data_IF_261472959898
#
_entry.id   IF_261472959898
#
_cell.length_a   1.000
_cell.length_b   1.000
_cell.length_c   1.000
_cell.angle_alpha   90.00
_cell.angle_beta   90.00
_cell.angle_gamma   90.00
#
_symmetry.space_group_name_H-M   'P 1'
#
loop_
_entity.id
_entity.type
_entity.pdbx_description
1 polymer ?
#
# COMPACT_ATOMS: atom_id res chain seq x y z
N UNK A 1 -38.78 -17.05 49.83
CA UNK A 1 -38.74 -15.49 50.22
C UNK A 1 -38.96 -14.59 49.30
N UNK A 2 -39.59 -14.09 48.29
CA UNK A 2 -40.05 -12.63 48.03
C UNK A 2 -39.43 -11.98 47.55
N UNK A 3 -40.23 -11.62 46.17
CA UNK A 3 -40.93 -10.67 45.73
C UNK A 3 -39.98 -8.93 45.82
N UNK A 4 -40.30 -8.12 44.84
CA UNK A 4 -41.51 -8.15 44.08
C UNK A 4 -41.19 -6.63 42.91
N UNK A 5 -41.43 -6.88 41.67
CA UNK A 5 -42.11 -5.79 40.94
C UNK A 5 -41.88 -4.30 40.46
N UNK A 6 -41.67 -3.84 39.52
CA UNK A 6 -42.33 -3.00 38.39
C UNK A 6 -42.40 -2.16 38.44
N UNK A 7 -42.17 -1.49 37.30
CA UNK A 7 -43.50 -0.83 37.29
C UNK A 7 -42.91 0.51 35.60
N UNK A 8 -43.29 0.03 34.54
CA UNK A 8 -43.39 1.30 33.22
C UNK A 8 -44.30 1.99 33.77
N UNK A 9 -44.66 3.11 33.19
CA UNK A 9 -45.85 3.88 31.80
C UNK A 9 -45.75 3.93 30.74
N UNK A 10 -46.55 4.28 29.95
CA UNK A 10 -46.84 4.48 28.28
C UNK A 10 -47.41 5.45 28.79
N UNK A 11 -47.42 6.41 27.28
CA UNK A 11 -48.87 6.77 27.24
C UNK A 11 -48.05 8.45 27.15
N UNK A 12 -48.83 9.45 25.34
CA UNK A 12 -49.36 9.31 25.26
C UNK A 12 -49.49 10.44 23.68
N UNK A 13 -50.36 9.59 22.37
CA UNK A 13 -50.05 10.67 21.38
C UNK A 13 -50.37 12.27 21.73
N UNK A 14 -50.51 13.02 21.14
CA UNK A 14 -51.70 13.68 20.59
C UNK A 14 -51.30 14.28 19.00
N UNK A 15 -52.04 14.14 18.14
CA UNK A 15 -52.51 14.94 16.90
C UNK A 15 -52.88 16.47 16.67
N UNK A 16 -52.73 16.92 15.69
CA UNK A 16 -53.52 18.11 14.67
C UNK A 16 -52.92 18.99 13.61
N UNK A 17 -52.55 19.34 12.56
CA UNK A 17 -53.52 19.42 11.37
C UNK A 17 -54.34 21.32 11.49
N UNK A 18 -53.50 21.37 10.20
CA UNK A 18 -54.26 22.38 9.28
C UNK A 18 -53.65 23.62 9.28
N UNK A 19 -53.25 24.47 8.53
CA UNK A 19 -53.64 24.50 7.01
C UNK A 19 -52.88 25.71 6.36
N UNK A 20 -52.91 25.40 4.89
CA UNK A 20 -53.04 26.36 4.09
C UNK A 20 -53.31 28.07 3.91
N UNK A 21 -52.31 28.35 2.84
CA UNK A 21 -52.01 29.98 2.28
C UNK A 21 -51.55 30.06 1.26
N UNK A 22 -51.53 30.06 0.16
CA UNK A 22 -51.06 30.68 -0.44
C UNK A 22 -52.08 31.92 -1.31
N UNK A 23 -52.11 33.19 -2.02
CA UNK A 23 -50.91 33.79 -3.00
C UNK A 23 -50.42 34.55 -3.19
N UNK A 24 -49.49 35.03 -4.72
CA UNK A 24 -49.50 35.48 -5.60
C UNK A 24 -48.64 36.99 -4.85
N UNK A 25 -47.28 37.39 -5.76
CA UNK A 25 -46.95 37.69 -7.21
C UNK A 25 -46.25 38.70 -7.09
N UNK A 26 -45.35 39.00 -8.59
CA UNK A 26 -45.01 39.79 -9.20
C UNK A 26 -43.47 41.23 -8.33
N UNK A 27 -42.38 40.28 -9.38
CA UNK A 27 -41.56 41.23 -9.59
C UNK A 27 -40.11 41.00 -10.62
N UNK A 28 -40.10 41.32 -11.88
CA UNK A 28 -39.06 41.28 -12.58
C UNK A 28 -37.83 42.20 -12.12
N UNK A 29 -36.37 41.65 -12.04
CA UNK A 29 -35.62 42.45 -13.01
C UNK A 29 -34.22 42.01 -12.86
N UNK A 30 -33.86 41.43 -13.90
CA UNK A 30 -32.91 40.64 -15.00
C UNK A 30 -31.47 41.64 -14.52
N UNK A 31 -30.72 40.86 -14.02
CA UNK A 31 -28.98 41.01 -13.70
C UNK A 31 -28.41 39.79 -14.05
N UNK A 32 -27.61 40.33 -15.39
CA UNK A 32 -26.95 38.76 -16.15
C UNK A 32 -25.33 39.18 -15.34
N UNK A 33 -25.56 37.80 -15.20
CA UNK A 33 -23.91 37.69 -14.71
C UNK A 33 -22.83 37.14 -15.70
N UNK A 34 -21.43 37.49 -15.46
CA UNK A 34 -20.68 37.55 -16.55
C UNK A 34 -20.59 36.14 -16.65
N UNK A 35 -20.28 35.86 -18.36
CA UNK A 35 -19.90 34.70 -18.57
C UNK A 35 -18.13 34.31 -18.32
N UNK A 36 -18.28 32.98 -18.00
CA UNK A 36 -16.58 32.82 -17.28
C UNK A 36 -16.17 31.98 -18.77
N UNK A 37 -14.70 32.70 -19.38
CA UNK A 37 -14.31 31.96 -20.75
C UNK A 37 -14.03 30.24 -20.82
N UNK A 38 -14.08 29.52 -21.64
CA UNK A 38 -14.68 28.00 -22.14
C UNK A 38 -12.65 27.96 -21.63
N UNK A 39 -12.47 27.15 -20.75
CA UNK A 39 -11.22 26.25 -20.89
C UNK A 39 -11.32 25.78 -22.30
N UNK A 40 -10.73 25.96 -23.19
CA UNK A 40 -9.98 25.29 -24.76
C UNK A 40 -9.58 24.23 -24.38
N UNK A 41 -10.03 23.12 -24.07
CA UNK A 41 -9.89 21.51 -24.20
C UNK A 41 -9.33 21.37 -25.04
N UNK A 42 -7.38 21.34 -25.20
CA UNK A 42 -6.44 20.97 -25.94
C UNK A 42 -6.47 19.17 -26.48
N UNK A 43 -6.27 18.69 -27.50
CA UNK A 43 -5.78 17.22 -27.60
C UNK A 43 -5.42 16.44 -26.66
N UNK A 44 -6.24 15.71 -25.33
CA UNK A 44 -5.12 14.81 -24.44
C UNK A 44 -4.57 14.01 -25.36
N UNK A 45 -3.20 13.80 -25.67
CA UNK A 45 -2.33 13.44 -26.34
C UNK A 45 -2.88 11.32 -25.87
N UNK A 46 -3.71 10.89 -26.83
CA UNK A 46 -3.44 9.73 -26.36
C UNK A 46 -2.14 8.72 -26.19
N UNK A 47 -1.55 8.40 -25.07
CA UNK A 47 -0.40 8.17 -24.80
C UNK A 47 -0.24 6.43 -26.08
N UNK A 48 0.55 5.98 -26.56
CA UNK A 48 0.78 5.18 -27.87
C UNK A 48 0.57 4.22 -26.72
N UNK A 49 -0.47 3.25 -27.31
CA UNK A 49 -0.20 1.62 -26.13
C UNK A 49 0.77 1.31 -26.78
N UNK A 50 1.94 1.04 -25.62
CA UNK A 50 2.70 -0.19 -25.87
C UNK A 50 2.28 -1.38 -26.27
N UNK A 51 3.43 -1.70 -27.61
CA UNK A 51 2.94 -3.20 -28.29
C UNK A 51 3.63 -4.54 -27.24
N UNK A 52 4.15 -4.15 -25.83
CA UNK A 52 4.69 -4.83 -25.11
C UNK A 52 3.36 -5.31 -24.02
N UNK A 53 3.70 -6.68 -23.24
CA UNK A 53 3.02 -6.68 -21.74
C UNK A 53 2.71 -6.06 -21.06
N UNK A 54 1.59 -6.05 -20.69
CA UNK A 54 1.87 -4.62 -19.15
C UNK A 54 2.60 -4.71 -18.52
N UNK A 55 3.23 -3.03 -17.92
CA UNK A 55 3.94 -2.82 -16.48
C UNK A 55 3.64 -3.63 -15.43
N UNK A 56 4.30 -4.30 -14.65
CA UNK A 56 4.27 -4.72 -13.38
C UNK A 56 3.31 -3.32 -12.57
N UNK A 57 4.28 -2.31 -12.68
CA UNK A 57 3.13 -1.18 -11.84
C UNK A 57 3.50 0.00 -13.03
N UNK A 58 1.97 0.73 -12.88
CA UNK A 58 2.03 1.68 -13.92
C UNK A 58 1.33 2.94 -13.13
N UNK A 59 1.72 3.81 -13.12
CA UNK A 59 0.72 5.24 -12.28
C UNK A 59 0.98 6.43 -13.39
N UNK A 60 -0.47 7.16 -13.39
CA UNK A 60 -0.30 8.18 -13.81
C UNK A 60 -0.89 9.33 -13.03
N UNK A 61 -0.16 10.32 -13.03
CA UNK A 61 -0.52 11.54 -11.84
C UNK A 61 -0.97 11.41 -10.82
N UNK A 62 -0.42 10.27 -10.23
CA UNK A 62 -1.01 9.33 -8.73
C UNK A 62 0.01 10.23 -7.96
N UNK A 63 -1.12 10.75 -7.28
CA UNK A 63 -1.14 12.19 -6.00
C UNK A 63 -1.78 11.33 -4.30
N UNK A 64 -1.12 12.20 -3.54
CA UNK A 64 -2.25 12.16 -2.01
C UNK A 64 -1.76 13.25 -1.33
N UNK A 65 -2.64 13.86 -1.24
CA UNK A 65 -3.04 15.26 -0.50
C UNK A 65 -4.02 14.98 1.42
N UNK A 66 -3.09 15.68 2.25
CA UNK A 66 -3.84 15.31 3.42
C UNK A 66 -4.13 16.48 3.83
N UNK A 67 -5.22 17.03 3.74
CA UNK A 67 -6.00 18.39 3.41
C UNK A 67 -5.49 19.47 2.50
N UNK A 68 -4.41 20.23 2.95
CA UNK A 68 -3.28 21.12 1.95
C UNK A 68 -2.25 20.52 2.17
N UNK A 69 -1.61 19.33 3.04
CA UNK A 69 -0.71 18.85 3.04
C UNK A 69 -0.28 17.78 1.62
N UNK A 70 0.54 18.08 0.79
CA UNK A 70 0.98 17.00 0.00
C UNK A 70 1.97 15.56 0.59
N UNK A 71 1.48 14.43 0.43
CA UNK A 71 1.99 13.70 0.91
C UNK A 71 2.91 12.62 -0.26
N UNK A 72 2.41 12.81 -1.72
CA UNK A 72 2.64 12.17 -2.53
C UNK A 72 2.46 13.53 -3.39
N UNK A 73 3.31 14.15 -4.60
CA UNK A 73 3.19 14.83 -5.88
C UNK A 73 2.66 14.16 -6.89
N UNK A 74 1.89 14.70 -7.89
CA UNK A 74 1.58 13.54 -9.13
C UNK A 74 3.00 13.20 -9.54
N UNK A 75 2.93 11.51 -9.82
CA UNK A 75 4.02 10.79 -10.22
C UNK A 75 3.72 10.08 -10.82
N UNK A 76 4.39 10.08 -11.99
CA UNK A 76 4.59 9.04 -13.46
C UNK A 76 5.39 8.04 -12.93
N UNK A 77 5.00 6.81 -12.93
CA UNK A 77 5.96 5.42 -12.68
C UNK A 77 5.68 4.54 -13.53
N UNK A 78 6.73 3.68 -14.64
CA UNK A 78 6.47 2.74 -15.11
C UNK A 78 7.30 1.88 -14.40
N UNK A 79 7.21 0.70 -14.11
CA UNK A 79 7.97 -0.59 -13.74
C UNK A 79 7.96 -1.62 -14.42
N UNK A 80 8.73 -2.11 -14.97
CA UNK A 80 8.62 -3.43 -16.21
C UNK A 80 8.26 -4.67 -15.26
N UNK A 81 7.34 -5.90 -16.06
CA UNK A 81 7.52 -6.76 -15.17
C UNK A 81 9.00 -7.85 -14.96
N UNK A 82 9.16 -8.25 -13.95
CA UNK A 82 10.68 -8.97 -13.72
C UNK A 82 11.96 -7.80 -12.79
N UNK A 83 11.48 -6.54 -12.81
CA UNK A 83 12.57 -5.41 -12.53
C UNK A 83 12.61 -5.78 -10.63
N UNK A 84 13.76 -5.69 -10.21
CA UNK A 84 14.18 -5.51 -8.89
C UNK A 84 14.38 -3.66 -8.53
N UNK A 85 13.95 -3.59 -7.78
CA UNK A 85 13.73 -1.73 -7.54
C UNK A 85 14.09 -1.79 -5.65
N UNK A 86 14.81 -0.56 -5.46
CA UNK A 86 15.13 -0.07 -4.41
C UNK A 86 14.39 1.30 -4.49
N UNK A 87 13.81 1.53 -3.50
CA UNK A 87 13.11 2.89 -3.29
C UNK A 87 13.55 3.24 -1.85
N UNK A 88 14.08 4.43 -2.17
CA UNK A 88 15.09 5.09 -0.86
C UNK A 88 14.56 6.50 -0.84
N UNK A 89 14.66 7.05 0.42
CA UNK A 89 14.27 8.62 1.00
C UNK A 89 14.15 8.42 2.31
N UNK A 90 14.67 9.85 2.77
CA UNK A 90 14.02 9.62 4.19
C UNK A 90 12.47 9.33 4.48
N UNK A 91 12.64 9.59 6.41
CA UNK A 91 11.18 9.47 7.06
C UNK A 91 10.39 10.89 6.43
N UNK A 92 9.14 10.28 6.02
CA UNK A 92 8.50 11.15 5.42
C UNK A 92 8.58 11.45 3.72
N UNK A 93 8.93 10.95 3.08
CA UNK A 93 9.70 11.26 1.86
C UNK A 93 8.09 10.55 0.41
N UNK A 94 7.25 9.99 1.60
CA UNK A 94 6.30 9.05 0.59
C UNK A 94 6.22 8.13 0.48
N UNK A 95 7.46 6.81 0.49
CA UNK A 95 7.62 5.95 0.22
C UNK A 95 6.09 5.15 0.88
N UNK A 96 6.14 5.20 2.00
CA UNK A 96 5.02 4.33 2.63
C UNK A 96 3.76 4.59 2.21
N UNK A 97 3.22 5.43 1.94
CA UNK A 97 2.27 6.56 1.02
C UNK A 97 2.26 5.72 -0.11
N UNK A 98 3.09 6.01 -1.46
CA UNK A 98 3.14 5.31 -2.49
C UNK A 98 2.75 3.84 -2.60
N UNK A 99 3.11 2.68 -1.57
CA UNK A 99 3.24 1.57 -1.40
C UNK A 99 1.82 1.57 -0.69
N UNK A 100 1.20 1.86 0.00
CA UNK A 100 -0.33 1.81 0.57
C UNK A 100 -1.32 2.15 -0.17
N UNK A 101 -1.07 2.87 -1.52
CA UNK A 101 -2.03 3.19 -2.56
C UNK A 101 -1.75 2.15 -3.75
N UNK A 102 -0.46 1.42 -3.83
CA UNK A 102 -0.42 0.79 -5.01
C UNK A 102 -1.12 -0.73 -4.75
N UNK A 103 -0.89 -0.91 -3.15
CA UNK A 103 -1.88 -2.19 -2.52
C UNK A 103 -2.98 -1.99 -2.24
N UNK A 104 -3.88 -0.56 -2.85
CA UNK A 104 -5.17 -0.02 -2.56
C UNK A 104 -5.54 -0.37 -0.94
N UNK A 105 -4.34 0.03 -0.29
CA UNK A 105 -5.01 0.26 1.21
C UNK A 105 -4.85 2.01 1.52
N UNK A 106 -4.72 2.72 1.01
CA UNK A 106 -5.13 4.35 0.69
C UNK A 106 -5.38 4.72 -0.48
N UNK A 107 -6.43 5.13 -0.79
CA UNK A 107 -7.31 6.21 -1.75
C UNK A 107 -6.35 7.00 -2.70
N UNK A 108 -6.25 7.17 -3.51
CA UNK A 108 -5.41 8.65 -4.18
C UNK A 108 -6.33 9.52 -4.14
N UNK A 109 -5.36 10.86 -4.10
CA UNK A 109 -6.40 12.18 -4.24
C UNK A 109 -6.65 12.37 -5.79
N UNK A 110 -5.83 12.03 -6.62
CA UNK A 110 -5.52 12.16 -8.24
C UNK A 110 -4.67 11.25 -8.42
N UNK A 111 -4.96 10.95 -9.77
CA UNK A 111 -4.17 10.27 -10.99
C UNK A 111 -5.09 8.47 -10.64
N UNK A 112 -4.19 7.88 -10.89
CA UNK A 112 -4.58 6.49 -11.32
C UNK A 112 -3.41 5.36 -10.91
N UNK A 113 -3.20 4.70 -11.08
CA UNK A 113 -2.36 3.24 -10.85
C UNK A 113 -3.05 2.17 -11.09
N UNK A 114 -1.92 0.83 -11.81
CA UNK A 114 -2.41 -0.32 -12.26
C UNK A 114 -1.39 -1.40 -11.20
N UNK A 115 -2.12 -2.34 -11.07
CA UNK A 115 -0.77 -3.39 -11.15
C UNK A 115 -1.19 -4.69 -12.00
N UNK A 116 0.06 -5.34 -12.54
CA UNK A 116 0.07 -6.35 -13.74
C UNK A 116 -1.21 -6.01 -14.56
N UNK A 117 -1.29 -4.38 -14.94
CA UNK A 117 -2.74 -4.26 -16.12
C UNK A 117 -3.96 -3.68 -15.07
N UNK A 118 -3.76 -4.05 -13.90
CA UNK A 118 -4.88 -3.97 -13.17
C UNK A 118 -5.39 -3.03 -12.44
N UNK A 119 -5.96 -2.29 -12.04
CA UNK A 119 -6.41 -0.89 -11.20
C UNK A 119 -6.45 -1.29 -10.02
N UNK A 120 -5.43 -0.65 -9.13
CA UNK A 120 -5.15 -0.90 -7.78
C UNK A 120 -6.46 -0.59 -6.89
N UNK A 121 -6.59 -1.91 -6.46
CA UNK A 121 -8.05 -2.35 -5.71
C UNK A 121 -8.77 -3.04 -5.91
N UNK A 122 -8.66 -3.24 -7.11
CA UNK A 122 -9.68 -4.87 -7.89
C UNK A 122 -8.91 -5.61 -6.88
N UNK A 123 -9.77 -6.67 -7.25
CA UNK A 123 -9.43 -8.07 -7.10
C UNK A 123 -8.16 -8.79 -7.17
N UNK A 124 -8.30 -8.49 -8.95
CA UNK A 124 -6.92 -9.06 -9.65
C UNK A 124 -6.12 -8.54 -9.26
N UNK A 125 -5.60 -7.06 -9.36
CA UNK A 125 -4.88 -6.24 -8.04
C UNK A 125 -3.60 -6.25 -7.16
N UNK A 126 -4.97 -7.15 -6.36
CA UNK A 126 -5.02 -7.59 -5.29
C UNK A 126 -4.30 -8.86 -5.07
N UNK A 127 -4.53 -10.03 -5.76
CA UNK A 127 -4.27 -11.19 -6.21
C UNK A 127 -2.83 -11.10 -6.61
N UNK A 128 -2.72 -10.20 -7.70
CA UNK A 128 -1.35 -10.08 -8.21
C UNK A 128 -0.32 -9.80 -7.36
N UNK A 129 -0.52 -8.51 -6.03
CA UNK A 129 0.43 -7.95 -5.47
C UNK A 129 0.69 -8.66 -3.76
N UNK A 130 1.36 -9.01 -3.58
CA UNK A 130 2.29 -8.84 -1.91
C UNK A 130 2.52 -8.20 -1.64
N UNK A 131 2.34 -7.41 -0.56
CA UNK A 131 2.74 -6.53 0.23
C UNK A 131 3.53 -6.95 2.42
N UNK A 132 4.59 -6.49 2.05
CA UNK A 132 5.66 -6.43 3.68
C UNK A 132 5.14 -5.12 4.18
N UNK A 133 4.25 -5.28 5.32
CA UNK A 133 4.40 -3.68 5.60
C UNK A 133 5.81 -3.74 7.30
N UNK A 134 6.02 -2.12 6.97
CA UNK A 134 6.83 -1.64 8.41
C UNK A 134 6.48 -2.49 9.37
N UNK A 135 5.31 -2.19 9.87
CA UNK A 135 4.40 -2.49 11.33
C UNK A 135 3.61 -3.69 10.87
N UNK A 136 3.27 -4.89 11.00
CA UNK A 136 2.56 -5.59 10.52
C UNK A 136 1.45 -5.80 11.30
N UNK A 137 0.38 -5.71 10.78
CA UNK A 137 -0.85 -6.55 11.95
C UNK A 137 -1.56 -8.32 11.48
N UNK A 138 -1.75 -8.60 12.76
CA UNK A 138 -2.30 -9.57 12.49
C UNK A 138 -3.29 -9.71 13.33
N UNK A 139 -4.36 -10.97 13.22
CA UNK A 139 -5.56 -11.49 13.82
C UNK A 139 -4.89 -11.50 15.42
N UNK A 140 -5.97 -11.07 16.52
CA UNK A 140 -5.18 -11.44 17.78
C UNK A 140 -5.73 -13.01 18.40
N UNK A 141 -6.41 -13.80 17.30
CA UNK A 141 -6.72 -14.88 17.96
C UNK A 141 -6.20 -15.70 16.99
N UNK A 142 -5.63 -15.68 15.99
CA UNK A 142 -5.07 -16.89 15.03
C UNK A 142 -3.54 -16.39 15.53
N UNK A 143 -3.05 -17.83 15.86
CA UNK A 143 -1.72 -18.68 15.22
C UNK A 143 -0.54 -18.19 14.27
N UNK A 144 0.79 -18.37 13.92
CA UNK A 144 1.06 -17.91 13.10
C UNK A 144 0.98 -18.93 11.52
N UNK A 145 0.42 -20.56 12.30
CA UNK A 145 0.29 -21.71 11.30
C UNK A 145 -0.96 -21.08 10.84
N UNK A 146 -2.00 -20.25 11.72
CA UNK A 146 -3.58 -20.56 11.46
C UNK A 146 -3.27 -19.31 9.95
N UNK A 147 -2.87 -18.58 10.83
CA UNK A 147 -2.62 -16.82 9.48
C UNK A 147 -2.15 -17.29 8.25
N UNK A 148 -1.01 -18.45 8.38
CA UNK A 148 -0.15 -19.20 7.26
C UNK A 148 -1.85 -19.66 6.28
N UNK A 149 -2.72 -20.79 7.17
CA UNK A 149 -3.78 -21.43 6.30
C UNK A 149 -4.52 -20.39 5.49
N UNK A 150 -4.64 -19.60 6.43
CA UNK A 150 -5.97 -18.47 6.17
C UNK A 150 -5.25 -17.55 5.12
N UNK A 151 -4.19 -17.15 4.84
CA UNK A 151 -3.91 -16.55 3.36
C UNK A 151 -3.81 -17.34 2.20
N UNK A 152 -2.95 -18.62 2.44
CA UNK A 152 -2.87 -19.58 1.48
C UNK A 152 -4.13 -19.71 0.73
N UNK A 153 -5.28 -20.10 1.69
CA UNK A 153 -6.88 -20.76 1.39
C UNK A 153 -7.35 -19.57 0.32
N UNK A 154 -7.39 -18.31 1.40
CA UNK A 154 -7.57 -17.03 0.28
C UNK A 154 -7.24 -16.55 -0.73
N UNK A 155 -5.84 -16.95 -0.86
CA UNK A 155 -5.66 -16.72 -2.29
C UNK A 155 -5.91 -18.32 -2.99
N UNK A 156 -6.28 -19.60 -2.77
CA UNK A 156 -6.26 -20.46 -3.59
C UNK A 156 -5.17 -21.29 -4.00
N UNK A 157 -4.26 -21.39 -2.94
CA UNK A 157 -2.81 -21.70 -2.50
C UNK A 157 -3.12 -23.34 -2.44
N UNK A 158 -2.78 -24.41 -3.82
CA UNK A 158 -2.63 -26.03 -3.29
C UNK A 158 -1.45 -25.87 -2.19
N UNK A 159 -1.71 -27.33 -2.30
CA UNK A 159 -0.35 -27.62 -1.58
C UNK A 159 0.82 -26.77 -0.65
N UNK A 160 0.18 -25.78 -0.55
CA UNK A 160 0.54 -24.74 0.86
C UNK A 160 1.36 -25.24 1.99
N UNK A 161 1.17 -26.30 2.56
CA UNK A 161 1.66 -26.94 3.82
C UNK A 161 2.84 -26.95 3.87
N UNK A 162 3.57 -27.74 2.54
CA UNK A 162 5.03 -28.01 2.60
C UNK A 162 5.89 -26.52 2.43
N UNK A 163 5.06 -25.57 1.82
CA UNK A 163 5.51 -24.14 1.83
C UNK A 163 5.81 -23.43 2.84
N UNK A 164 4.74 -23.44 3.68
CA UNK A 164 4.88 -22.59 5.15
C UNK A 164 5.60 -23.05 5.96
N UNK A 165 5.90 -24.79 6.16
CA UNK A 165 6.85 -25.42 6.83
C UNK A 165 8.52 -24.92 6.37
N UNK A 166 8.68 -25.12 5.05
CA UNK A 166 10.31 -24.34 4.55
C UNK A 166 10.38 -22.83 4.59
N UNK A 167 9.15 -22.02 4.74
CA UNK A 167 9.26 -20.91 5.26
C UNK A 167 9.32 -20.48 6.66
N UNK A 168 8.51 -21.43 7.52
CA UNK A 168 8.93 -20.71 8.75
C UNK A 168 10.23 -21.46 9.56
N UNK A 169 10.70 -22.70 8.45
CA UNK A 169 11.46 -22.49 8.98
C UNK A 169 13.22 -22.10 8.67
N UNK A 170 13.11 -22.00 7.44
CA UNK A 170 13.72 -20.87 7.14
C UNK A 170 14.06 -19.32 7.82
N UNK A 171 13.04 -18.64 8.15
CA UNK A 171 13.10 -17.66 9.25
C UNK A 171 13.51 -18.22 10.37
N UNK A 172 13.30 -19.13 11.21
CA UNK A 172 13.50 -19.85 12.46
C UNK A 172 12.60 -19.79 13.48
N UNK A 173 10.96 -19.85 13.21
CA UNK A 173 10.49 -19.81 13.58
C UNK A 173 9.63 -20.88 13.78
N UNK A 174 9.78 -22.36 13.76
CA UNK A 174 9.36 -23.55 14.08
C UNK A 174 8.90 -23.93 15.31
N UNK A 175 9.44 -23.29 16.17
CA UNK A 175 8.88 -23.72 17.53
C UNK A 175 8.08 -22.51 18.09
N UNK A 176 7.57 -22.08 17.26
CA UNK A 176 6.52 -20.77 17.16
C UNK A 176 5.48 -20.56 16.62
N UNK A 177 5.08 -21.72 15.81
CA UNK A 177 4.32 -21.71 14.44
C UNK A 177 2.73 -21.80 15.17
N UNK A 178 2.59 -22.42 16.83
CA UNK A 178 0.95 -22.58 17.32
C UNK A 178 1.17 -21.07 18.45
N UNK A 179 1.83 -20.19 18.22
CA UNK A 179 1.99 -18.80 19.43
C UNK A 179 1.16 -17.77 18.68
N UNK A 180 0.59 -16.81 19.27
CA UNK A 180 -0.03 -15.88 19.02
C UNK A 180 0.87 -14.63 18.42
N UNK A 181 1.09 -14.84 17.21
CA UNK A 181 1.51 -13.13 16.50
C UNK A 181 1.61 -11.96 17.80
N UNK A 182 0.65 -10.93 18.19
CA UNK A 182 0.48 -10.41 18.97
C UNK A 182 1.21 -10.26 20.30
N UNK A 183 1.87 -11.80 20.66
CA UNK A 183 2.79 -11.42 21.80
C UNK A 183 3.54 -11.15 21.05
N UNK A 184 4.29 -11.47 20.19
CA UNK A 184 5.70 -11.66 19.83
C UNK A 184 6.73 -10.43 20.31
N UNK A 185 8.17 -10.16 19.97
CA UNK A 185 9.05 -9.22 20.08
C UNK A 185 8.62 -8.36 18.46
N UNK A 186 9.41 -7.35 18.14
CA UNK A 186 9.12 -6.72 16.95
C UNK A 186 9.85 -7.74 15.82
N UNK A 187 11.02 -8.65 16.25
CA UNK A 187 11.54 -9.36 15.04
C UNK A 187 10.98 -10.62 14.72
N UNK A 188 9.77 -11.05 15.43
CA UNK A 188 9.17 -11.83 15.59
C UNK A 188 8.50 -11.81 14.93
N UNK A 189 7.61 -10.72 14.79
CA UNK A 189 6.60 -10.11 14.32
C UNK A 189 6.82 -10.22 12.94
N UNK A 190 8.25 -9.59 12.60
CA UNK A 190 8.82 -9.28 11.32
C UNK A 190 8.90 -10.28 10.73
N UNK A 191 9.31 -11.64 11.44
CA UNK A 191 9.72 -13.35 10.80
C UNK A 191 8.53 -13.38 10.33
N UNK A 192 7.18 -13.26 10.98
CA UNK A 192 5.98 -13.85 11.32
C UNK A 192 5.35 -13.66 9.62
N UNK A 193 5.56 -11.91 9.43
CA UNK A 193 4.93 -11.18 8.40
C UNK A 193 5.45 -11.53 7.14
N UNK A 194 6.88 -12.04 6.84
CA UNK A 194 8.05 -12.50 5.79
C UNK A 194 6.89 -13.44 5.74
N UNK A 195 6.92 -15.23 6.73
CA UNK A 195 6.47 -16.18 5.87
C UNK A 195 5.47 -15.59 5.40
N UNK A 196 4.31 -15.34 6.17
CA UNK A 196 2.77 -15.12 5.95
C UNK A 196 2.42 -14.16 4.33
N UNK A 197 4.08 -13.20 3.97
CA UNK A 197 4.00 -12.44 2.37
C UNK A 197 4.55 -13.35 1.36
N UNK A 198 5.11 -14.42 1.58
CA UNK A 198 5.77 -15.75 0.78
C UNK A 198 4.58 -16.75 0.64
N UNK A 199 3.83 -16.91 1.72
CA UNK A 199 2.78 -18.26 1.74
C UNK A 199 1.66 -18.56 0.12
N UNK A 200 1.80 -17.34 -0.26
CA UNK A 200 0.88 -17.51 -1.53
C UNK A 200 1.44 -16.91 -3.08
N UNK A 201 1.08 -16.90 -3.93
CA UNK A 201 2.00 -16.59 -5.48
C UNK A 201 1.67 -14.67 -5.44
N UNK A 202 2.44 -14.03 -6.30
CA UNK A 202 2.34 -12.84 -6.32
C UNK A 202 2.87 -12.54 -7.69
N UNK A 203 2.92 -11.96 -8.38
CA UNK A 203 3.78 -11.18 -9.57
C UNK A 203 4.65 -10.00 -9.65
N UNK A 204 3.88 -8.95 -8.10
CA UNK A 204 4.47 -7.82 -7.46
C UNK A 204 4.76 -8.52 -6.25
N UNK A 205 5.85 -7.98 -5.68
CA UNK A 205 6.66 -7.72 -4.32
C UNK A 205 6.73 -6.43 -3.49
N UNK A 206 5.98 -5.72 -2.83
CA UNK A 206 6.12 -4.43 -2.30
C UNK A 206 6.67 -4.79 -0.80
N UNK A 207 7.81 -4.38 -0.52
CA UNK A 207 8.25 -4.66 1.16
C UNK A 207 8.89 -2.57 1.28
N UNK A 208 8.45 -2.90 2.67
CA UNK A 208 8.33 -1.66 3.22
C UNK A 208 9.36 -1.72 4.38
N UNK A 209 10.85 -1.30 4.24
CA UNK A 209 11.78 -1.13 5.82
C UNK A 209 12.05 -2.54 6.29
N UNK A 210 12.19 -3.74 5.41
CA UNK A 210 11.71 -4.83 6.11
C UNK A 210 13.06 -5.28 7.06
N UNK A 211 14.45 -4.62 6.94
CA UNK A 211 15.36 -5.21 7.63
C UNK A 211 15.29 -4.85 8.64
N UNK A 212 14.50 -4.27 9.27
CA UNK A 212 14.09 -3.39 10.86
C UNK A 212 13.59 -4.89 11.53
N UNK A 213 14.51 -4.79 12.57
CA UNK A 213 14.29 -5.43 13.75
C UNK A 213 14.47 -7.25 13.33
N UNK A 214 15.15 -7.59 12.31
CA UNK A 214 15.02 -9.01 11.85
C UNK A 214 16.68 -8.68 12.37
N UNK A 215 16.86 -10.04 13.46
CA UNK A 215 18.05 -10.86 13.64
C UNK A 215 18.98 -11.12 12.06
N UNK A 216 20.36 -12.06 12.45
CA UNK A 216 20.76 -12.10 11.50
C UNK A 216 20.43 -13.09 10.32
N UNK A 217 19.75 -14.28 11.05
CA UNK A 217 19.26 -15.41 10.67
C UNK A 217 17.93 -15.08 9.56
N UNK A 218 17.41 -13.94 10.32
CA UNK A 218 16.24 -13.31 9.59
C UNK A 218 16.56 -12.20 8.11
N UNK A 219 17.29 -11.72 8.62
CA UNK A 219 18.03 -11.05 7.11
C UNK A 219 18.62 -12.03 6.05
N UNK A 220 19.18 -12.96 6.02
CA UNK A 220 19.58 -13.76 5.62
C UNK A 220 18.27 -14.43 4.90
N UNK A 221 17.44 -15.00 5.36
CA UNK A 221 16.54 -15.57 5.23
C UNK A 221 15.36 -14.89 3.89
N UNK A 222 15.20 -13.06 4.58
CA UNK A 222 14.44 -12.01 3.79
C UNK A 222 15.70 -12.17 2.24
N UNK A 223 16.70 -11.92 2.16
CA UNK A 223 17.79 -12.18 0.96
C UNK A 223 17.82 -13.04 0.19
N UNK A 224 17.27 -14.28 0.95
CA UNK A 224 17.00 -15.71 -0.21
C UNK A 224 15.66 -15.41 -0.45
N UNK A 225 14.66 -15.29 -0.06
CA UNK A 225 13.32 -14.91 -0.34
C UNK A 225 13.17 -14.11 -1.64
N UNK A 226 13.75 -12.94 -1.29
CA UNK A 226 13.50 -11.83 -2.47
C UNK A 226 14.36 -12.55 -4.22
N UNK A 227 15.79 -13.32 -3.81
CA UNK A 227 16.54 -14.02 -4.78
C UNK A 227 15.68 -15.02 -5.52
N UNK A 228 15.05 -15.95 -4.93
CA UNK A 228 14.14 -17.20 -5.54
C UNK A 228 12.86 -16.36 -5.64
N UNK A 229 12.16 -15.24 -4.98
CA UNK A 229 11.24 -15.09 -6.20
C UNK A 229 11.43 -13.68 -7.12
N UNK A 230 12.80 -13.29 -7.32
CA UNK A 230 12.93 -12.77 -8.29
C UNK A 230 13.63 -13.51 -9.56
N UNK A 231 14.44 -14.54 -9.12
CA UNK A 231 14.50 -15.91 -10.19
C UNK A 231 13.19 -16.68 -10.66
N UNK A 232 12.37 -16.52 -10.09
CA UNK A 232 10.86 -16.89 -10.56
C UNK A 232 10.04 -16.11 -11.68
N UNK A 233 10.83 -14.53 -11.76
CA UNK A 233 10.13 -13.93 -12.54
C UNK A 233 9.49 -12.52 -11.47
N UNK A 234 9.29 -12.49 -10.46
CA UNK A 234 8.41 -11.85 -9.62
C UNK A 234 9.25 -10.18 -9.62
N UNK A 235 8.55 -9.00 -9.72
CA UNK A 235 8.93 -7.89 -10.09
C UNK A 235 9.03 -7.06 -8.41
N UNK A 236 9.84 -6.59 -7.64
CA UNK A 236 10.30 -6.67 -6.12
C UNK A 236 10.63 -4.95 -6.67
N UNK A 237 9.80 -4.56 -5.14
CA UNK A 237 9.83 -2.97 -4.94
C UNK A 237 10.21 -2.77 -2.91
N UNK A 238 11.66 -2.82 -2.87
CA UNK A 238 12.01 -2.52 -1.81
C UNK A 238 12.17 -1.41 -1.43
N UNK A 239 11.84 -0.49 -0.14
CA UNK A 239 11.71 0.21 0.42
C UNK A 239 12.81 0.12 1.51
N UNK A 240 13.80 0.94 1.50
CA UNK A 240 14.82 0.52 2.55
C UNK A 240 15.76 2.07 2.84
N UNK A 241 16.29 2.02 3.82
CA UNK A 241 16.90 3.06 3.96
C UNK A 241 18.65 2.61 4.06
N UNK A 242 18.95 1.24 4.07
CA UNK A 242 20.14 0.18 4.24
C UNK A 242 20.44 0.16 3.06
N UNK A 243 21.76 1.32 3.00
CA UNK A 243 22.53 0.86 1.20
C UNK A 243 23.42 -0.13 1.01
N UNK A 244 23.30 -1.30 1.87
CA UNK A 244 23.91 -2.31 1.39
C UNK A 244 23.06 -3.03 0.11
N UNK A 245 22.04 -2.97 0.28
CA UNK A 245 20.67 -3.90 -0.18
C UNK A 245 20.39 -3.07 -1.75
N UNK A 246 20.48 -1.77 -1.55
CA UNK A 246 20.45 -1.19 -2.95
C UNK A 246 21.41 -1.47 -4.00
N UNK A 247 23.03 -1.78 -3.62
CA UNK A 247 23.57 -1.90 -4.48
C UNK A 247 23.20 -3.45 -5.24
N UNK A 248 22.06 -4.53 -4.53
CA UNK A 248 21.73 -5.72 -5.66
C UNK A 248 20.29 -5.45 -6.19
N UNK A 249 19.74 -4.16 -6.81
CA UNK A 249 18.81 -3.97 -7.20
C UNK A 249 19.25 -3.25 -8.42
N UNK A 250 18.82 -3.55 -9.65
CA UNK A 250 18.50 -3.25 -10.94
C UNK A 250 18.12 -1.61 -10.83
N UNK A 251 17.45 -1.04 -10.37
CA UNK A 251 16.97 0.22 -10.53
C UNK A 251 17.10 0.98 -9.01
N UNK A 252 17.06 2.19 -8.96
CA UNK A 252 16.92 2.53 -7.79
C UNK A 252 16.30 3.99 -7.79
N UNK A 253 15.27 4.14 -7.16
CA UNK A 253 13.73 5.17 -7.57
C UNK A 253 14.29 6.02 -5.90
N UNK A 254 14.42 6.92 -6.23
CA UNK A 254 14.62 8.44 -4.81
C UNK A 254 13.36 8.72 -4.31
N UNK A 255 13.09 8.97 -3.52
CA UNK A 255 12.10 10.11 -3.25
C UNK A 255 12.43 11.02 -1.78
N UNK A 256 12.02 12.24 -2.53
CA UNK A 256 11.95 13.51 -1.56
C UNK A 256 10.79 14.65 -1.25
N UNK A 257 10.76 14.52 -0.21
CA UNK A 257 9.41 15.63 -0.14
C UNK A 257 8.35 15.09 -1.07
N UNK A 258 7.79 13.88 -1.12
CA UNK A 258 7.03 14.03 -2.35
C UNK A 258 7.04 13.42 -3.64
N UNK A 259 7.91 13.74 -3.99
CA UNK A 259 8.68 13.87 -5.73
C UNK A 259 9.73 12.96 -5.62
N UNK A 260 9.71 12.55 -7.35
CA UNK A 260 11.23 11.79 -7.32
C UNK A 260 11.90 12.53 -7.41
N UNK A 261 13.40 12.27 -7.33
CA UNK A 261 14.59 12.97 -7.15
C UNK A 261 15.69 12.26 -8.01
N UNK A 262 15.37 11.07 -8.18
CA UNK A 262 16.37 9.83 -8.55
C UNK A 262 15.60 8.86 -9.50
N UNK A 263 15.65 8.26 -10.57
CA UNK A 263 15.22 6.99 -11.30
C UNK A 263 16.25 6.82 -12.11
N UNK A 264 17.09 5.62 -11.95
CA UNK A 264 18.20 5.12 -12.71
C UNK A 264 19.03 3.97 -12.05
N UNK A 265 20.17 3.74 -12.72
CA UNK A 265 21.60 2.42 -12.25
C UNK A 265 21.60 3.10 -10.87
N UNK A 266 22.23 2.42 -9.70
CA UNK A 266 22.28 2.44 -8.53
C UNK A 266 23.62 2.61 -9.14
N UNK A 267 24.34 2.31 -9.75
CA UNK A 267 26.08 2.54 -9.68
C UNK A 267 26.27 4.50 -10.21
N UNK A 268 25.19 4.70 -10.31
CA UNK A 268 25.61 6.08 -11.37
C UNK A 268 24.77 7.18 -10.18
N UNK A 269 24.16 6.41 -8.59
CA UNK A 269 23.86 7.54 -7.93
C UNK A 269 24.84 8.17 -6.18
N UNK A 270 24.69 8.87 -6.40
CA UNK A 270 24.98 9.51 -5.37
C UNK A 270 24.20 9.42 -3.89
N UNK A 271 24.10 8.33 -3.48
CA UNK A 271 23.63 7.85 -2.24
C UNK A 271 23.70 8.11 -1.48
N UNK A 272 24.77 9.21 -0.74
CA UNK A 272 25.23 9.86 0.11
C UNK A 272 24.30 11.14 0.11
N UNK A 273 23.63 11.68 -1.10
CA UNK A 273 23.13 13.11 -0.81
C UNK A 273 21.90 12.85 -1.12
N UNK A 274 21.36 11.74 -1.71
CA UNK A 274 19.90 11.05 -1.65
C UNK A 274 19.26 10.73 -0.72
N UNK A 275 19.71 10.32 0.85
CA UNK A 275 19.80 9.80 1.65
C UNK A 275 19.99 11.33 3.09
N UNK A 276 20.76 12.08 2.63
CA UNK A 276 21.11 13.39 3.36
C UNK A 276 19.91 14.32 3.21
N UNK A 277 19.31 14.43 2.06
CA UNK A 277 18.42 15.63 1.96
C UNK A 277 17.50 16.31 2.44
N UNK A 278 17.47 16.35 3.55
CA UNK A 278 16.19 17.27 4.51
C UNK A 278 16.73 17.45 5.71
N UNK A 279 18.35 18.13 5.56
CA UNK A 279 18.91 18.55 6.88
C UNK A 279 18.92 20.31 6.97
N UNK A 280 18.61 21.02 5.65
CA UNK A 280 18.78 22.33 5.36
C UNK A 280 17.42 22.62 4.87
N UNK A 281 16.08 22.32 5.13
CA UNK A 281 14.90 23.33 5.08
C UNK A 281 14.10 23.66 6.68
N UNK A 282 15.08 23.22 7.43
CA UNK A 282 14.39 23.97 9.02
C UNK A 282 15.65 24.82 9.67
N UNK A 283 15.34 25.93 8.83
CA UNK A 283 16.10 26.98 9.99
C UNK A 283 15.61 28.57 9.10
#
# INVERSE_FOLDING_TARGET
MSNSRSNRPQSERTRARTSAGSPSSTGKKSGAAPASPAAKSGPVARAKASTGPPPAIETVELAKRYGDAPALWPLDLRIGAGERISLIGHNGSGKTTLMRMLVGMLEPSEGTATIAGHPIGSIEARAAVSYLADQPVFYDDLTVWEHLEYIARLHGTDDWEQQAVDLVDMVGLMDRVDDLPTTFSRGLKQKAALTMAFVRPFDVMLIDEPFVGLDRLGKEALLELLALAHGDGATLVVATHELSSVKESGRLIALSSGEVTYDGDPADADLAALTEGVRQDRE
#
